data_IF_542823281039
#
_entry.id   IF_542823281039
#
_cell.length_a   1.000
_cell.length_b   1.000
_cell.length_c   1.000
_cell.angle_alpha   90.00
_cell.angle_beta   90.00
_cell.angle_gamma   90.00
#
_symmetry.space_group_name_H-M   'P 1'
#
loop_
_entity.id
_entity.type
_entity.pdbx_description
1 polymer ?
#
# COMPACT_ATOMS: atom_id res chain seq x y z
N UNK A 1 3.74 -1.59 -11.02
CA UNK A 1 3.49 -1.81 -9.28
C UNK A 1 2.82 -2.24 -8.51
N UNK A 2 1.28 -2.52 -8.87
CA UNK A 2 0.39 -3.56 -8.40
C UNK A 2 1.03 -4.87 -8.92
N UNK A 3 1.30 -5.35 -9.94
CA UNK A 3 1.49 -6.32 -10.60
C UNK A 3 3.26 -7.21 -10.49
N UNK A 4 3.58 -5.87 -10.09
CA UNK A 4 4.96 -6.04 -9.32
C UNK A 4 5.54 -6.39 -8.38
N UNK A 5 4.35 -5.79 -7.48
CA UNK A 5 4.22 -6.84 -6.23
C UNK A 5 3.74 -7.58 -5.82
N UNK A 6 2.64 -8.40 -6.75
CA UNK A 6 1.88 -9.35 -6.97
C UNK A 6 3.25 -10.66 -7.55
N UNK A 7 4.29 -10.10 -8.17
CA UNK A 7 5.24 -11.02 -8.65
C UNK A 7 6.47 -11.30 -7.71
N UNK A 8 6.76 -10.44 -6.72
CA UNK A 8 7.88 -9.86 -5.33
C UNK A 8 8.85 -9.29 -6.17
N UNK A 9 8.53 -8.48 -7.50
CA UNK A 9 9.79 -7.47 -7.80
C UNK A 9 9.64 -6.13 -7.18
N UNK A 10 8.49 -6.05 -6.34
CA UNK A 10 8.75 -4.49 -5.59
C UNK A 10 8.43 -5.07 -3.89
N UNK A 11 8.28 -4.24 -2.90
CA UNK A 11 7.01 -4.32 -1.34
C UNK A 11 6.50 -3.52 -1.38
N UNK A 12 5.77 -4.35 -0.32
CA UNK A 12 4.15 -3.76 0.21
C UNK A 12 4.43 -2.14 -0.08
N UNK A 13 5.66 -2.04 1.51
CA UNK A 13 6.14 -0.48 1.07
C UNK A 13 6.63 0.43 0.12
N UNK A 14 7.21 -0.28 -0.74
CA UNK A 14 7.65 0.75 -1.73
C UNK A 14 6.31 0.31 -2.90
N UNK A 15 5.08 0.10 -2.82
CA UNK A 15 4.24 0.04 -3.29
C UNK A 15 2.87 1.38 -3.20
N UNK A 16 2.68 0.96 -1.50
CA UNK A 16 1.63 2.08 -0.88
C UNK A 16 2.81 3.73 -0.84
N UNK A 17 3.85 3.72 -0.65
CA UNK A 17 4.75 4.81 -0.73
C UNK A 17 4.94 5.36 -1.99
N UNK A 18 4.75 4.72 -2.79
CA UNK A 18 4.83 5.40 -3.94
C UNK A 18 3.04 5.62 -4.46
N UNK A 19 2.25 4.88 -4.06
CA UNK A 19 0.50 5.18 -4.48
C UNK A 19 0.42 6.40 -3.44
N UNK A 20 1.27 6.76 -2.06
CA UNK A 20 1.05 8.11 -1.47
C UNK A 20 1.58 9.10 -2.00
N UNK A 21 3.00 9.38 -2.59
CA UNK A 21 3.42 10.40 -3.40
C UNK A 21 3.09 10.60 -4.12
N UNK A 22 2.03 9.84 -5.14
CA UNK A 22 1.55 10.16 -6.11
C UNK A 22 0.34 10.50 -6.22
N UNK A 23 -0.42 10.16 -5.24
CA UNK A 23 -2.06 10.12 -5.24
C UNK A 23 -2.60 11.07 -3.96
N UNK A 24 -1.73 11.13 -2.97
CA UNK A 24 -2.31 11.90 -1.92
C UNK A 24 -3.45 11.47 -1.40
N UNK A 25 -4.48 10.31 -1.18
CA UNK A 25 -5.61 10.11 -0.95
C UNK A 25 -6.71 10.99 -1.79
N UNK A 26 -5.98 11.60 -2.84
CA UNK A 26 -7.39 12.73 -3.86
C UNK A 26 -7.45 12.01 -5.53
N UNK A 27 -7.01 10.35 -5.24
CA UNK A 27 -7.43 9.81 -6.55
C UNK A 27 -8.73 9.25 -6.90
N UNK A 28 -9.30 9.57 -8.18
CA UNK A 28 -10.54 9.26 -8.37
C UNK A 28 -10.87 7.81 -8.01
N UNK A 29 -9.70 6.94 -7.91
CA UNK A 29 -9.88 5.53 -7.40
C UNK A 29 -9.61 5.38 -6.26
N UNK A 30 -10.64 4.76 -5.33
CA UNK A 30 -10.99 4.11 -4.06
C UNK A 30 -9.64 3.55 -3.87
N UNK A 31 -9.30 2.36 -4.52
CA UNK A 31 -8.29 1.34 -4.17
C UNK A 31 -6.96 2.35 -3.93
N UNK A 32 -6.79 3.14 -4.90
CA UNK A 32 -5.41 4.27 -4.83
C UNK A 32 -5.13 4.75 -3.50
N UNK A 33 -6.48 5.47 -3.09
CA UNK A 33 -6.71 6.24 -2.19
C UNK A 33 -6.55 5.42 -0.49
N UNK A 34 -6.81 4.00 -1.38
CA UNK A 34 -6.66 2.83 0.17
C UNK A 34 -4.98 2.55 0.53
N UNK A 35 -4.36 2.37 -0.54
CA UNK A 35 -3.06 2.00 -0.87
C UNK A 35 -2.25 3.28 -0.10
N UNK A 36 -2.95 4.70 -0.21
CA UNK A 36 -2.02 5.65 0.68
C UNK A 36 -2.15 5.95 1.71
N UNK A 37 -3.68 5.24 2.66
CA UNK A 37 -4.07 5.50 3.10
C UNK A 37 -3.36 3.97 4.42
N UNK A 38 -3.27 2.99 3.64
CA UNK A 38 -2.25 2.30 4.55
C UNK A 38 -0.75 2.32 4.62
N UNK A 39 -0.07 3.51 3.65
CA UNK A 39 1.20 3.92 3.88
C UNK A 39 1.31 4.48 5.11
N UNK A 40 0.12 5.35 5.82
CA UNK A 40 0.15 6.51 6.69
C UNK A 40 -0.42 5.12 7.51
N UNK A 41 -1.03 4.45 8.03
CA UNK A 41 -0.97 2.97 8.77
C UNK A 41 0.19 1.97 9.30
N UNK A 42 0.93 2.35 7.87
CA UNK A 42 2.56 1.44 7.77
C UNK A 42 3.67 2.37 8.43
N UNK A 43 3.43 3.71 8.33
CA UNK A 43 4.64 4.90 9.24
C UNK A 43 4.35 4.80 10.71
N UNK A 44 2.66 4.63 11.05
CA UNK A 44 2.37 4.79 12.43
C UNK A 44 2.60 3.60 13.01
N UNK A 45 2.64 2.63 12.87
CA UNK A 45 3.33 1.64 13.18
C UNK A 45 4.79 1.11 13.02
N UNK A 46 4.98 1.69 12.03
CA UNK A 46 6.63 1.63 12.63
C UNK A 46 7.42 2.37 12.99
N UNK A 47 6.99 3.44 13.34
CA UNK A 47 7.24 4.68 14.27
C UNK A 47 7.12 4.36 15.89
N UNK A 48 6.29 3.39 16.17
CA UNK A 48 5.39 3.00 17.46
C UNK A 48 6.60 1.60 17.70
N UNK A 49 7.04 1.04 16.51
CA UNK A 49 8.07 -0.03 16.31
C UNK A 49 6.75 -1.62 16.58
N UNK A 50 5.75 -1.14 16.41
CA UNK A 50 4.46 -2.27 16.31
C UNK A 50 5.19 -3.12 14.82
N UNK A 51 3.60 -4.21 15.01
CA UNK A 51 4.06 -5.60 13.61
C UNK A 51 3.13 -4.87 12.96
N UNK A 52 3.64 -4.83 11.13
CA UNK A 52 3.08 -4.11 10.33
C UNK A 52 2.33 -5.30 9.27
N UNK A 53 2.41 -6.62 9.55
CA UNK A 53 2.46 -8.01 9.34
C UNK A 53 0.72 -7.56 8.17
N UNK A 54 -0.02 -7.51 9.26
CA UNK A 54 -1.28 -6.91 8.91
C UNK A 54 -1.67 -6.04 7.87
N UNK A 55 -1.28 -4.70 7.70
CA UNK A 55 -0.78 -3.76 6.89
C UNK A 55 -0.49 -4.14 5.66
N UNK A 56 0.87 -5.18 5.39
CA UNK A 56 1.26 -5.56 4.01
C UNK A 56 0.40 -6.51 3.48
N UNK A 57 -0.41 -7.39 4.33
CA UNK A 57 -1.56 -8.25 3.79
C UNK A 57 -2.75 -7.21 3.19
N UNK A 58 -3.13 -6.51 3.84
CA UNK A 58 -3.61 -5.46 2.91
C UNK A 58 -3.34 -4.98 2.05
N UNK A 59 -2.02 -4.23 1.33
CA UNK A 59 -1.76 -4.24 0.84
C UNK A 59 -1.76 -4.86 -0.40
N UNK A 60 -1.18 -5.88 0.17
CA UNK A 60 -1.46 -7.07 -1.14
C UNK A 60 -2.78 -7.16 -1.41
N UNK A 61 -3.64 -7.32 -0.60
CA UNK A 61 -5.35 -7.50 -1.09
C UNK A 61 -5.62 -6.45 -1.78
N UNK A 62 -5.26 -4.94 -1.74
CA UNK A 62 -5.48 -3.88 -2.37
C UNK A 62 -5.02 -3.88 -4.14
N UNK A 63 -4.09 -4.73 -4.02
CA UNK A 63 -3.34 -4.83 -5.41
C UNK A 63 -3.51 -5.57 -5.95
N UNK A 64 -4.42 -6.69 -5.19
CA UNK A 64 -5.01 -7.87 -5.95
C UNK A 64 -6.15 -7.39 -6.27
N UNK A 65 -7.19 -6.77 -5.88
CA UNK A 65 -8.62 -5.93 -6.53
C UNK A 65 -8.39 -5.36 -7.60
N UNK A 66 -7.28 -4.53 -8.08
CA UNK A 66 -6.78 -3.51 -9.00
C UNK A 66 -6.46 -4.02 -10.26
N UNK A 67 -5.41 -5.34 -9.95
CA UNK A 67 -5.49 -6.49 -11.16
C UNK A 67 -6.50 -6.98 -11.66
N UNK A 68 -7.60 -7.43 -11.06
CA UNK A 68 -8.52 -8.06 -11.49
C UNK A 68 -9.66 -7.76 -12.64
#
# INVERSE_FOLDING_TARGET
>A
MCRELLAGRCSERELSSWAHSRFHHESDSEPLNRLAELDDEYDELESMGEDTTGIEQGIRDVAASIVR
#
